data_IF_630470810014
#
_entry.id   IF_630470810014
#
_cell.length_a   1.000
_cell.length_b   1.000
_cell.length_c   1.000
_cell.angle_alpha   90.00
_cell.angle_beta   90.00
_cell.angle_gamma   90.00
#
_symmetry.space_group_name_H-M   'P 1'
#
loop_
_entity.id
_entity.type
_entity.pdbx_description
1 polymer ?
#
# COMPACT_ATOMS: atom_id res chain seq x y z
N UNK A 1 6.09 -1.65 4.46
CA UNK A 1 6.67 -2.84 5.41
C UNK A 1 5.80 -4.32 6.07
N UNK A 2 7.12 -5.22 5.55
CA UNK A 2 6.67 -6.33 5.85
C UNK A 2 6.62 -7.28 7.28
N UNK A 3 5.09 -7.66 6.89
CA UNK A 3 4.94 -9.27 8.28
C UNK A 3 3.85 -7.86 9.20
N UNK A 4 3.28 -6.62 8.48
CA UNK A 4 2.53 -6.13 9.57
C UNK A 4 0.88 -5.85 8.46
N UNK A 5 0.56 -5.67 9.74
CA UNK A 5 -1.29 -5.98 8.85
C UNK A 5 -1.90 -4.73 9.50
N UNK A 6 -2.97 -4.24 9.19
CA UNK A 6 -3.99 -3.58 9.58
C UNK A 6 -4.73 -2.75 8.43
N UNK A 7 -5.97 -1.85 10.01
CA UNK A 7 -6.83 -1.22 9.10
C UNK A 7 -6.46 -0.02 8.61
N UNK A 8 -6.58 1.00 7.45
CA UNK A 8 -5.78 2.35 7.06
C UNK A 8 -7.56 2.83 6.33
N UNK A 9 -7.33 4.02 6.48
CA UNK A 9 -8.67 4.94 6.43
C UNK A 9 -7.95 5.01 4.60
N UNK A 10 -9.06 5.32 3.88
CA UNK A 10 -8.45 5.88 2.38
C UNK A 10 -9.65 5.95 1.65
N UNK A 11 -9.71 7.34 0.83
CA UNK A 11 -10.33 7.88 -0.26
C UNK A 11 -10.52 6.79 -1.30
N UNK A 12 -12.06 6.17 -1.03
CA UNK A 12 -12.21 5.16 -2.11
C UNK A 12 -12.24 5.48 -4.14
N UNK A 13 -12.53 7.05 -4.50
CA UNK A 13 -12.02 7.35 -4.97
C UNK A 13 -10.86 8.75 -5.07
N UNK A 14 -10.04 9.20 -6.21
CA UNK A 14 -8.85 9.93 -6.16
C UNK A 14 -8.74 10.07 -7.98
N UNK A 15 -8.20 11.60 -8.02
CA UNK A 15 -7.71 11.87 -9.16
C UNK A 15 -6.17 12.44 -9.17
N UNK A 16 -5.34 11.64 -9.91
CA UNK A 16 -4.19 12.23 -9.53
C UNK A 16 -3.68 13.00 -10.51
N UNK A 17 -2.54 13.61 -10.62
CA UNK A 17 -1.73 14.35 -11.60
C UNK A 17 -0.50 14.52 -11.51
N UNK A 18 0.29 13.17 -12.94
CA UNK A 18 2.04 12.82 -12.55
C UNK A 18 2.07 13.00 -13.90
N UNK A 19 3.68 12.74 -13.71
CA UNK A 19 4.26 12.85 -15.05
C UNK A 19 4.65 11.23 -15.09
N UNK A 20 4.62 10.72 -16.99
CA UNK A 20 5.12 9.12 -17.62
C UNK A 20 6.76 9.71 -16.85
N UNK A 21 7.04 8.63 -17.68
CA UNK A 21 8.70 7.95 -17.77
C UNK A 21 9.27 8.83 -18.76
N UNK A 22 8.39 9.70 -19.75
CA UNK A 22 9.10 10.50 -20.80
C UNK A 22 8.47 12.13 -20.47
N UNK A 23 8.46 12.20 -19.03
CA UNK A 23 8.26 13.39 -18.42
C UNK A 23 7.15 14.09 -19.15
N UNK A 24 5.85 13.77 -19.84
CA UNK A 24 4.49 14.01 -20.24
C UNK A 24 3.74 13.96 -19.23
N UNK A 25 2.86 15.03 -19.00
CA UNK A 25 1.99 15.44 -17.80
C UNK A 25 1.06 14.64 -18.52
N UNK A 26 0.48 14.30 -17.19
CA UNK A 26 -1.15 13.30 -17.26
C UNK A 26 -2.02 13.52 -16.29
N UNK A 27 -3.45 13.62 -16.31
CA UNK A 27 -4.31 13.21 -15.40
C UNK A 27 -5.24 12.03 -15.19
N UNK A 28 -5.30 11.32 -14.06
CA UNK A 28 -5.95 9.68 -14.01
C UNK A 28 -6.91 9.94 -12.76
N UNK A 29 -7.47 9.38 -13.49
CA UNK A 29 -8.98 8.61 -11.55
C UNK A 29 -8.76 7.95 -11.60
N UNK A 30 -9.05 7.10 -10.44
CA UNK A 30 -8.59 6.08 -9.85
C UNK A 30 -10.18 5.94 -8.89
N UNK A 31 -10.05 4.48 -8.64
CA UNK A 31 -11.18 3.73 -7.48
C UNK A 31 -10.68 2.48 -7.41
N UNK A 32 -11.47 2.20 -5.97
CA UNK A 32 -11.46 0.73 -5.15
C UNK A 32 -9.84 0.81 -4.77
N UNK A 33 -9.16 -0.41 -5.03
CA UNK A 33 -7.72 -1.02 -5.03
C UNK A 33 -7.10 -0.22 -5.79
N UNK A 34 -7.19 0.20 -6.69
CA UNK A 34 -6.27 1.16 -7.32
C UNK A 34 -5.96 2.78 -6.95
N UNK A 35 -7.30 3.02 -6.04
CA UNK A 35 -7.09 4.56 -5.60
C UNK A 35 -6.36 4.03 -4.10
N UNK A 36 -6.35 3.45 -3.27
CA UNK A 36 -5.81 2.83 -2.29
C UNK A 36 -3.96 2.60 -2.51
N UNK A 37 -4.10 1.73 -3.83
CA UNK A 37 -2.47 1.80 -3.99
C UNK A 37 -1.99 2.87 -4.39
N UNK A 38 -2.31 3.81 -5.44
CA UNK A 38 -1.75 4.92 -5.36
C UNK A 38 -1.96 6.21 -3.96
N UNK A 39 -2.44 6.17 -3.22
CA UNK A 39 -2.25 6.74 -2.27
C UNK A 39 -1.19 6.01 -1.46
N UNK A 40 -1.19 4.87 -1.09
CA UNK A 40 -0.19 4.10 0.13
C UNK A 40 1.44 4.23 -0.88
N UNK A 41 1.52 4.44 -2.25
CA UNK A 41 3.02 4.80 -2.83
C UNK A 41 2.84 6.34 -2.92
N UNK A 42 2.03 7.18 -2.68
CA UNK A 42 2.25 8.50 -2.16
C UNK A 42 3.02 8.76 -0.50
N UNK A 43 2.05 8.36 0.32
CA UNK A 43 3.00 8.16 1.10
C UNK A 43 4.18 7.87 1.24
N UNK A 44 4.58 6.91 1.23
CA UNK A 44 5.97 6.59 0.37
C UNK A 44 7.10 7.50 -0.19
N UNK A 45 6.83 8.81 -1.10
CA UNK A 45 6.84 9.53 -1.58
C UNK A 45 6.91 11.11 -0.31
N UNK A 46 5.99 11.04 0.70
CA UNK A 46 6.15 11.83 1.72
C UNK A 46 6.77 11.29 2.93
N UNK A 47 7.39 10.24 2.40
CA UNK A 47 8.11 9.82 4.05
C UNK A 47 7.04 9.33 4.61
N UNK A 48 5.63 8.69 5.18
CA UNK A 48 4.70 8.20 5.61
C UNK A 48 4.68 6.90 4.96
N UNK A 49 4.89 5.99 6.72
CA UNK A 49 4.41 4.53 6.42
C UNK A 49 3.09 4.46 7.22
N UNK A 50 1.81 3.42 6.51
CA UNK A 50 0.75 3.40 6.71
C UNK A 50 0.63 2.65 8.16
N UNK A 51 1.54 2.36 8.72
CA UNK A 51 1.78 1.90 10.51
C UNK A 51 1.73 2.94 11.05
N UNK A 52 2.08 4.17 10.65
CA UNK A 52 2.70 5.81 11.58
C UNK A 52 0.65 6.38 11.68
N UNK A 53 -0.27 6.12 10.69
CA UNK A 53 -1.82 6.17 10.61
C UNK A 53 -3.18 5.48 10.77
N UNK A 54 -2.27 4.08 10.71
CA UNK A 54 -3.42 2.70 10.87
C UNK A 54 -3.55 2.40 11.95
N UNK A 55 -4.64 1.49 11.59
CA UNK A 55 -5.66 1.18 12.99
C UNK A 55 -5.35 -0.21 13.48
N UNK A 56 -5.58 -0.79 14.50
CA UNK A 56 -5.55 -2.36 14.41
C UNK A 56 -4.18 -2.58 14.14
N UNK A 57 -2.94 -2.41 13.98
CA UNK A 57 -1.94 -2.65 13.72
C UNK A 57 -1.00 -3.64 14.21
N UNK A 58 -0.92 -5.06 14.06
CA UNK A 58 -0.45 -5.93 14.38
C UNK A 58 0.99 -6.82 14.00
N UNK A 59 1.84 -7.04 14.09
CA UNK A 59 2.82 -7.60 13.63
C UNK A 59 2.64 -9.16 13.78
N UNK A 60 2.85 -10.20 12.79
CA UNK A 60 2.55 -11.68 12.45
C UNK A 60 3.96 -12.08 13.75
N UNK A 61 3.22 -12.65 14.22
CA UNK A 61 4.25 -13.60 15.02
C UNK A 61 5.43 -14.98 13.90
N UNK A 62 6.21 -15.12 14.16
CA UNK A 62 7.29 -16.46 13.85
C UNK A 62 6.85 -16.95 13.15
N UNK A 63 5.39 -17.89 14.02
CA UNK A 63 4.97 -19.16 13.35
C UNK A 63 4.08 -18.94 12.02
N UNK A 64 3.45 -17.72 12.34
CA UNK A 64 2.49 -16.88 10.79
C UNK A 64 3.61 -16.90 9.86
N UNK A 65 4.69 -16.26 10.31
CA UNK A 65 5.32 -16.11 9.12
C UNK A 65 6.02 -16.90 8.52
N UNK A 66 6.62 -18.43 9.46
CA UNK A 66 7.32 -19.29 8.57
C UNK A 66 5.70 -19.66 7.71
N UNK A 67 4.62 -20.03 8.45
CA UNK A 67 4.10 -20.45 6.96
C UNK A 67 3.57 -19.94 6.23
N UNK A 68 3.82 -18.53 6.14
CA UNK A 68 3.21 -17.79 5.11
C UNK A 68 4.63 -18.22 4.01
N UNK A 69 5.98 -18.13 4.43
CA UNK A 69 7.22 -18.23 3.55
C UNK A 69 7.03 -19.52 2.86
N UNK A 70 6.45 -20.58 4.16
CA UNK A 70 6.37 -22.66 3.19
C UNK A 70 5.58 -22.36 2.27
N UNK A 71 4.03 -21.03 1.91
CA UNK A 71 2.97 -21.42 1.22
C UNK A 71 3.87 -20.32 -0.01
N UNK A 72 4.75 -19.75 -0.22
CA UNK A 72 4.91 -19.13 -1.40
C UNK A 72 6.29 -19.67 -2.04
N UNK A 73 6.80 -20.24 -1.57
CA UNK A 73 8.31 -21.11 -2.03
C UNK A 73 7.56 -22.84 -2.55
N UNK A 74 6.42 -23.42 -1.60
CA UNK A 74 5.98 -24.36 -2.26
C UNK A 74 5.05 -24.73 -3.47
N UNK A 75 4.55 -23.28 -3.96
CA UNK A 75 3.92 -23.07 -4.75
C UNK A 75 4.60 -22.44 -6.37
#
# INVERSE_FOLDING_TARGET
>A
MRWYYGETERYERLTVEAYDEHGKKFTRGAGGLLAQIIQHEIDHLNGTLFIDHGRKIRKLSEKEIAKYKKELYET
#
